data_IF_977543239641
#
_entry.id   IF_977543239641
#
_cell.length_a   1.000
_cell.length_b   1.000
_cell.length_c   1.000
_cell.angle_alpha   90.00
_cell.angle_beta   90.00
_cell.angle_gamma   90.00
#
_symmetry.space_group_name_H-M   'P 1'
#
loop_
_entity.id
_entity.type
_entity.pdbx_description
1 polymer ?
#
# COMPACT_ATOMS: atom_id res chain seq x y z
N UNK A 1 6.19 30.91 -3.54
CA UNK A 1 6.41 29.61 -3.51
C UNK A 1 7.18 29.03 -2.76
N UNK A 2 7.17 28.25 -1.78
CA UNK A 2 8.16 27.64 -1.46
C UNK A 2 8.06 26.11 -1.01
N UNK A 3 8.93 25.23 -1.34
CA UNK A 3 9.22 23.69 -0.61
C UNK A 3 8.98 23.32 0.84
N UNK A 4 8.52 22.23 1.18
CA UNK A 4 8.12 22.34 2.51
C UNK A 4 8.93 20.07 2.64
N UNK A 5 9.03 20.18 3.92
CA UNK A 5 9.59 18.42 4.02
C UNK A 5 7.86 18.33 4.13
N UNK A 6 8.08 16.81 3.78
CA UNK A 6 6.57 16.16 2.76
C UNK A 6 6.90 14.83 3.49
N UNK A 7 6.04 14.07 3.88
CA UNK A 7 6.08 12.53 3.74
C UNK A 7 5.29 12.07 2.51
N UNK A 8 5.75 11.14 1.34
CA UNK A 8 5.45 11.22 0.16
C UNK A 8 5.51 9.93 -0.01
N UNK A 9 4.49 9.39 -0.68
CA UNK A 9 4.10 7.73 -1.45
C UNK A 9 3.87 7.87 -2.76
N UNK A 10 4.56 7.20 -3.15
CA UNK A 10 4.15 7.09 -5.02
C UNK A 10 3.54 5.67 -4.93
N UNK A 11 2.70 5.39 -5.50
CA UNK A 11 2.03 3.98 -5.92
C UNK A 11 1.79 3.92 -7.35
N UNK A 12 1.78 2.31 -7.77
CA UNK A 12 2.29 2.15 -9.63
C UNK A 12 0.95 0.93 -9.40
N UNK A 13 -0.11 0.81 -10.28
CA UNK A 13 -0.90 -0.44 -10.05
C UNK A 13 -0.45 -1.38 -11.09
N UNK A 14 0.19 -2.66 -11.28
CA UNK A 14 1.33 -3.75 -11.10
C UNK A 14 0.40 -3.95 -12.60
N UNK A 15 0.81 -3.95 -13.81
CA UNK A 15 0.05 -4.45 -15.01
C UNK A 15 -1.06 -3.75 -15.37
N UNK A 16 -1.03 -2.35 -14.91
CA UNK A 16 -2.13 -1.42 -15.66
C UNK A 16 -1.71 -1.80 -17.46
N UNK A 17 -0.75 -1.48 -17.74
CA UNK A 17 -0.63 -1.08 -19.25
C UNK A 17 -0.85 -2.98 -19.58
N UNK A 18 -0.94 -3.94 -19.27
CA UNK A 18 -1.60 -5.01 -19.57
C UNK A 18 -3.05 -5.38 -19.62
N UNK A 19 -3.73 -4.29 -18.16
CA UNK A 19 -5.08 -4.91 -18.40
C UNK A 19 -5.91 -3.79 -19.71
N UNK A 20 -5.15 -3.03 -19.62
CA UNK A 20 -6.05 -1.95 -20.77
C UNK A 20 -6.01 -2.72 -22.00
N UNK A 21 -4.65 -2.84 -22.56
CA UNK A 21 -4.32 -3.50 -23.53
C UNK A 21 -5.13 -4.91 -24.15
N UNK A 22 -5.50 -5.32 -22.82
CA UNK A 22 -6.26 -6.53 -22.86
C UNK A 22 -8.14 -6.37 -22.98
N UNK A 23 -8.40 -5.19 -22.76
CA UNK A 23 -9.84 -4.70 -22.96
C UNK A 23 -10.06 -4.97 -24.53
N UNK A 24 -10.74 -5.91 -25.05
CA UNK A 24 -11.26 -6.24 -26.38
C UNK A 24 -12.43 -5.31 -26.74
N UNK A 25 -13.26 -4.26 -26.04
CA UNK A 25 -14.18 -3.90 -26.49
C UNK A 25 -14.62 -2.77 -25.03
N UNK A 26 -15.43 -1.48 -25.11
CA UNK A 26 -15.34 -0.53 -24.70
C UNK A 26 -16.29 -1.19 -23.22
N UNK A 27 -16.90 -2.38 -22.85
CA UNK A 27 -17.85 -2.52 -22.14
C UNK A 27 -16.62 -3.32 -21.25
N UNK A 28 -15.49 -3.98 -21.35
CA UNK A 28 -14.36 -4.44 -20.34
C UNK A 28 -13.93 -3.47 -20.12
N UNK A 29 -13.50 -2.12 -21.07
CA UNK A 29 -12.92 -1.02 -20.35
C UNK A 29 -13.38 -0.15 -19.66
N UNK A 30 -14.95 -0.10 -19.48
CA UNK A 30 -15.86 0.31 -18.79
C UNK A 30 -15.92 -0.42 -17.47
N UNK A 31 -15.78 -1.89 -17.67
CA UNK A 31 -16.02 -3.18 -16.27
C UNK A 31 -13.93 -2.58 -15.68
N UNK A 32 -13.06 -2.86 -15.72
CA UNK A 32 -11.99 -2.09 -15.42
C UNK A 32 -11.97 -0.52 -15.00
N UNK A 33 -12.48 0.51 -15.84
CA UNK A 33 -12.93 1.64 -15.47
C UNK A 33 -13.24 1.98 -13.88
N UNK A 34 -14.51 1.14 -13.52
CA UNK A 34 -15.60 1.33 -12.60
C UNK A 34 -14.42 0.83 -11.86
N UNK A 35 -14.31 -0.17 -11.41
CA UNK A 35 -12.97 -1.44 -10.58
C UNK A 35 -11.54 -0.50 -10.21
N UNK A 36 -11.26 0.02 -11.12
CA UNK A 36 -10.11 0.79 -10.34
C UNK A 36 -10.46 2.02 -10.05
N UNK A 37 -11.14 2.71 -10.07
CA UNK A 37 -12.09 3.76 -9.86
C UNK A 37 -12.24 3.09 -7.85
N UNK A 38 -13.21 2.53 -8.27
CA UNK A 38 -13.63 2.26 -6.59
C UNK A 38 -12.35 1.95 -5.98
N UNK A 39 -11.49 0.93 -6.16
CA UNK A 39 -10.46 0.60 -5.37
C UNK A 39 -9.84 1.98 -4.95
N UNK A 40 -9.51 2.75 -6.13
CA UNK A 40 -8.52 4.61 -5.84
C UNK A 40 -8.97 5.25 -4.86
N UNK A 41 -10.51 5.32 -5.25
CA UNK A 41 -10.79 5.83 -4.00
C UNK A 41 -11.03 5.50 -2.24
N UNK A 42 -11.38 3.75 -2.34
CA UNK A 42 -11.03 3.52 -1.47
C UNK A 42 -9.94 3.65 -0.34
N UNK A 43 -8.71 3.74 -1.55
CA UNK A 43 -7.33 4.06 -1.08
C UNK A 43 -7.22 5.25 -0.32
N UNK A 44 -8.06 6.24 -1.40
CA UNK A 44 -7.71 8.07 -0.68
C UNK A 44 -8.62 7.78 0.42
N UNK A 45 -9.87 6.93 0.85
CA UNK A 45 -10.52 7.35 2.02
C UNK A 45 -9.30 6.88 3.41
N UNK A 46 -8.72 5.54 3.15
CA UNK A 46 -8.03 5.06 3.69
C UNK A 46 -7.22 5.76 4.74
N UNK A 47 -6.51 6.26 3.63
CA UNK A 47 -5.38 7.58 3.43
C UNK A 47 -5.82 8.83 4.50
N UNK A 48 -6.35 9.77 3.04
CA UNK A 48 -7.04 10.87 3.66
C UNK A 48 -7.83 11.03 4.54
N UNK A 49 -8.86 10.20 4.43
CA UNK A 49 -10.21 10.51 5.61
C UNK A 49 -10.04 9.69 6.93
N UNK A 50 -8.56 9.18 7.01
CA UNK A 50 -8.61 8.69 8.59
C UNK A 50 -8.27 9.87 9.61
N UNK A 51 -9.08 9.30 11.06
CA UNK A 51 -8.77 10.41 11.79
C UNK A 51 -7.18 10.03 12.63
N UNK A 52 -6.93 11.01 12.93
CA UNK A 52 -5.22 11.25 13.42
C UNK A 52 -5.90 11.41 15.22
N UNK A 53 -5.08 10.62 16.24
CA UNK A 53 -5.01 11.28 17.18
C UNK A 53 -3.72 11.69 17.82
N UNK A 54 -3.57 13.23 17.34
CA UNK A 54 -2.29 13.64 17.45
C UNK A 54 -1.87 14.47 18.85
N UNK A 55 -3.00 14.38 19.97
CA UNK A 55 -2.95 14.92 20.73
C UNK A 55 -3.85 14.39 21.94
N UNK A 56 -2.77 13.35 23.03
CA UNK A 56 -3.58 12.67 24.33
C UNK A 56 -3.65 14.02 25.51
N UNK A 57 -3.77 15.27 24.96
CA UNK A 57 -4.09 15.98 26.37
C UNK A 57 -5.26 16.72 25.63
N UNK A 58 -5.70 16.85 24.87
CA UNK A 58 -7.11 17.63 23.93
C UNK A 58 -7.78 16.89 23.66
N UNK A 59 -7.87 15.71 23.82
CA UNK A 59 -9.22 14.71 22.52
C UNK A 59 -9.22 15.16 21.19
N UNK A 60 -8.61 15.98 20.53
CA UNK A 60 -8.72 16.57 19.27
C UNK A 60 -7.88 15.10 18.34
N UNK A 61 -9.42 15.00 17.87
CA UNK A 61 -9.59 14.38 16.56
C UNK A 61 -9.02 14.91 15.52
N UNK A 62 -7.74 15.06 14.76
CA UNK A 62 -7.44 15.57 13.51
C UNK A 62 -7.67 14.82 12.08
N UNK A 63 -8.43 14.88 10.91
CA UNK A 63 -7.94 14.65 9.42
C UNK A 63 -6.91 13.97 9.39
N UNK A 64 -6.56 13.15 9.07
CA UNK A 64 -5.45 13.14 8.03
C UNK A 64 -4.72 14.67 7.43
N UNK A 65 -3.67 14.77 7.04
CA UNK A 65 -3.50 16.02 6.05
C UNK A 65 -2.87 15.50 4.87
N UNK A 66 -3.00 14.50 4.25
CA UNK A 66 -2.50 13.42 3.35
C UNK A 66 -3.05 14.41 2.35
N UNK A 67 -2.87 14.63 0.99
CA UNK A 67 -3.54 14.93 -0.32
C UNK A 67 -3.17 13.69 -1.27
N UNK A 68 -4.19 13.58 -2.42
CA UNK A 68 -3.52 12.82 -3.52
C UNK A 68 -3.44 13.78 -4.46
N UNK A 69 -2.68 13.02 -5.82
CA UNK A 69 -2.52 13.71 -7.13
C UNK A 69 -2.95 12.07 -7.82
N UNK A 70 -3.85 12.08 -8.78
CA UNK A 70 -3.62 10.62 -9.57
C UNK A 70 -3.46 11.25 -11.21
N UNK A 71 -2.34 9.96 -11.71
CA UNK A 71 -2.35 9.93 -13.21
C UNK A 71 -2.29 9.07 -13.64
N UNK A 72 -3.34 8.10 -14.55
CA UNK A 72 -3.53 6.97 -15.16
C UNK A 72 -3.27 6.01 -14.03
N UNK A 73 -2.22 4.94 -14.19
CA UNK A 73 -1.93 4.20 -12.81
C UNK A 73 -1.38 4.36 -11.64
N UNK A 74 -0.65 5.29 -11.74
CA UNK A 74 0.55 6.39 -10.35
C UNK A 74 -0.56 7.26 -9.54
N UNK A 75 -0.39 6.93 -8.68
CA UNK A 75 -0.83 7.65 -6.86
C UNK A 75 -0.18 8.25 -6.77
N UNK A 76 0.06 9.67 -6.07
CA UNK A 76 0.83 10.09 -5.31
C UNK A 76 0.02 11.09 -3.92
N UNK A 77 0.64 9.86 -2.82
CA UNK A 77 0.00 10.76 -1.81
C UNK A 77 1.23 11.73 -1.05
N UNK A 78 0.59 12.59 -0.44
CA UNK A 78 1.82 14.19 0.48
C UNK A 78 0.93 13.94 1.26
N UNK A 79 2.09 15.01 2.91
CA UNK A 79 1.42 15.74 3.47
C UNK A 79 2.79 16.47 4.11
N UNK A 80 3.03 17.71 4.42
CA UNK A 80 3.50 18.31 4.93
C UNK A 80 3.85 18.04 6.37
N UNK A 81 5.01 17.96 7.35
CA UNK A 81 5.14 18.00 8.49
C UNK A 81 6.25 18.87 9.13
N UNK A 82 6.11 18.98 10.22
CA UNK A 82 6.92 20.38 10.97
C UNK A 82 7.84 20.06 11.67
N UNK A 83 7.67 18.93 12.20
CA UNK A 83 9.09 18.16 13.43
C UNK A 83 8.77 16.86 12.97
N UNK A 84 10.07 16.38 13.86
CA UNK A 84 10.47 14.73 13.64
C UNK A 84 8.86 14.20 14.40
N UNK A 85 8.31 14.49 15.82
CA UNK A 85 7.18 14.09 15.82
C UNK A 85 6.25 13.78 15.31
N UNK A 86 5.70 15.39 14.44
CA UNK A 86 4.76 15.05 13.60
C UNK A 86 5.12 14.37 12.40
N UNK A 87 6.12 13.93 12.03
CA UNK A 87 6.67 13.48 10.66
C UNK A 87 6.57 11.75 10.95
N UNK A 88 6.44 11.21 12.10
CA UNK A 88 6.64 9.99 12.95
C UNK A 88 4.64 9.92 13.23
N UNK A 89 4.26 10.49 13.11
CA UNK A 89 3.21 9.98 13.44
C UNK A 89 2.49 10.46 11.76
N UNK A 90 2.65 11.21 10.77
CA UNK A 90 1.91 10.53 9.58
C UNK A 90 2.51 9.50 8.94
N UNK A 91 3.77 9.10 9.12
CA UNK A 91 4.53 8.38 8.39
C UNK A 91 3.66 6.72 9.12
N UNK A 92 3.44 6.72 10.28
CA UNK A 92 2.41 5.67 10.98
C UNK A 92 1.10 5.51 10.95
N UNK A 93 0.49 6.53 10.60
CA UNK A 93 -0.70 6.89 9.81
C UNK A 93 -0.70 6.27 8.06
N UNK A 94 -0.17 6.67 7.77
CA UNK A 94 0.13 5.85 6.22
C UNK A 94 0.24 4.50 5.75
N UNK A 95 1.15 4.26 7.27
CA UNK A 95 1.24 2.83 7.12
C UNK A 95 0.22 1.99 7.88
N UNK A 96 -0.67 2.62 8.84
CA UNK A 96 -2.15 1.60 8.98
C UNK A 96 -3.05 1.74 7.98
N UNK A 97 -3.56 3.04 7.44
CA UNK A 97 -3.99 3.27 6.16
C UNK A 97 -3.54 2.02 5.13
N UNK A 98 -2.25 2.27 4.23
CA UNK A 98 -2.43 1.29 3.22
C UNK A 98 -2.03 -0.10 3.91
N UNK A 99 -1.48 -0.51 5.20
CA UNK A 99 -2.06 -1.83 5.33
C UNK A 99 -3.65 -2.46 5.59
N UNK A 100 -4.26 -1.87 6.07
CA UNK A 100 -5.58 -1.91 6.57
C UNK A 100 -6.29 -2.03 4.50
N UNK A 101 -5.83 -1.49 3.90
CA UNK A 101 -6.26 -1.48 2.44
C UNK A 101 -5.89 -2.50 1.69
N UNK A 102 -4.82 -2.52 1.92
CA UNK A 102 -4.00 -3.99 1.54
C UNK A 102 -4.60 -5.57 1.62
N UNK A 103 -4.64 -5.36 2.77
CA UNK A 103 -5.72 -6.72 3.68
C UNK A 103 -6.62 -6.27 3.00
N UNK A 104 -7.64 -5.69 2.50
CA UNK A 104 -9.14 -6.03 2.46
C UNK A 104 -9.29 -5.68 0.71
N UNK A 105 -8.52 -5.04 -0.10
CA UNK A 105 -8.41 -4.98 -1.41
C UNK A 105 -7.51 -5.49 -2.30
N UNK A 106 -6.50 -6.22 -1.76
CA UNK A 106 -5.97 -7.41 -2.81
C UNK A 106 -6.56 -8.68 -3.55
N UNK A 107 -7.59 -8.96 -2.61
CA UNK A 107 -8.53 -9.75 -3.39
C UNK A 107 -9.33 -9.74 -4.68
N UNK A 108 -8.86 -7.72 -5.19
CA UNK A 108 -9.70 -7.24 -6.45
C UNK A 108 -8.78 -7.59 -7.90
N UNK A 109 -7.63 -8.80 -7.66
CA UNK A 109 -6.66 -8.97 -8.53
C UNK A 109 -5.88 -7.47 -9.32
N UNK A 110 -5.66 -6.72 -8.22
CA UNK A 110 -5.17 -5.39 -8.91
C UNK A 110 -4.27 -5.18 -7.06
N UNK A 111 -3.00 -5.35 -7.85
CA UNK A 111 -1.52 -5.47 -7.16
C UNK A 111 -1.25 -4.06 -7.15
N UNK A 112 -0.31 -3.48 -6.16
CA UNK A 112 0.13 -1.88 -5.93
C UNK A 112 1.56 -2.40 -5.55
N UNK A 113 2.57 -1.86 -6.32
CA UNK A 113 4.07 -1.79 -5.99
C UNK A 113 4.34 0.10 -5.74
N UNK A 114 5.12 0.66 -4.72
CA UNK A 114 5.50 1.69 -4.57
C UNK A 114 7.14 2.01 -3.59
N UNK A 115 6.75 2.90 -3.66
CA UNK A 115 7.78 3.51 -2.53
C UNK A 115 7.36 5.25 -1.18
N UNK A 116 7.78 4.93 -0.37
CA UNK A 116 7.27 5.77 0.68
C UNK A 116 8.79 6.30 1.09
N UNK A 117 8.86 7.74 1.28
CA UNK A 117 10.16 8.54 1.79
C UNK A 117 9.52 10.20 2.28
N UNK A 118 10.82 10.77 2.56
CA UNK A 118 10.68 12.26 3.62
C UNK A 118 11.44 12.87 2.90
N UNK A 119 11.01 13.93 2.05
CA UNK A 119 11.42 14.72 1.48
C UNK A 119 10.82 15.94 1.05
N UNK A 120 11.59 17.27 0.34
CA UNK A 120 11.01 18.31 0.06
C UNK A 120 10.18 18.32 -0.87
N UNK A 121 9.11 18.99 -0.76
CA UNK A 121 7.83 18.69 -1.97
C UNK A 121 7.11 20.38 -1.94
N UNK A 122 7.10 21.10 -3.28
CA UNK A 122 6.24 22.13 -3.42
C UNK A 122 4.81 21.31 -4.27
N UNK A 123 3.21 21.85 -4.03
CA UNK A 123 2.30 21.67 -4.58
C UNK A 123 1.50 23.15 -4.81
N UNK A 124 0.79 22.92 -5.86
CA UNK A 124 0.20 24.28 -6.10
C UNK A 124 -1.02 23.53 -6.80
N UNK A 125 -2.18 23.93 -5.92
CA UNK A 125 -3.86 23.26 -5.64
C UNK A 125 -4.07 23.41 -7.69
N UNK A 126 -3.86 24.77 -7.81
CA UNK A 126 -4.69 25.44 -9.09
C UNK A 126 -4.93 24.86 -9.89
N UNK A 127 -3.02 24.49 -10.16
CA UNK A 127 -2.33 23.97 -11.26
C UNK A 127 -1.99 22.19 -11.24
N UNK A 128 -2.52 21.53 -10.52
CA UNK A 128 -1.85 20.53 -9.86
C UNK A 128 -0.60 19.99 -9.94
N UNK A 129 0.10 20.69 -9.69
CA UNK A 129 1.69 21.21 -9.90
C UNK A 129 2.29 20.52 -8.92
N UNK A 130 3.17 19.50 -9.21
CA UNK A 130 4.07 19.11 -7.98
C UNK A 130 5.52 18.97 -8.53
N UNK A 131 6.22 19.69 -7.23
CA UNK A 131 7.56 19.87 -7.73
C UNK A 131 8.81 19.36 -5.99
N UNK A 132 9.59 18.54 -6.39
CA UNK A 132 10.88 18.49 -5.31
C UNK A 132 11.44 17.13 -5.42
N UNK A 133 12.44 16.90 -4.32
CA UNK A 133 12.93 15.88 -4.15
C UNK A 133 12.41 14.65 -3.84
N UNK A 134 11.46 14.81 -2.88
CA UNK A 134 10.52 13.87 -2.25
C UNK A 134 9.93 13.19 -3.34
N UNK A 135 9.55 13.90 -4.65
CA UNK A 135 8.88 13.31 -5.67
C UNK A 135 9.60 12.07 -5.87
N UNK A 136 10.99 12.81 -6.65
CA UNK A 136 11.59 11.94 -7.60
C UNK A 136 12.62 10.48 -6.97
N UNK A 137 12.22 10.87 -5.65
CA UNK A 137 12.98 9.71 -4.49
C UNK A 137 12.02 8.56 -4.04
N UNK A 138 10.89 9.29 -4.14
CA UNK A 138 9.79 8.00 -4.04
C UNK A 138 9.25 7.24 -4.95
N UNK A 139 9.34 7.89 -6.57
CA UNK A 139 9.44 7.70 -7.67
C UNK A 139 10.39 6.77 -7.92
N UNK A 140 11.72 6.87 -7.84
CA UNK A 140 12.91 6.01 -7.57
C UNK A 140 12.62 4.36 -6.70
N UNK A 141 12.30 5.13 -5.79
CA UNK A 141 12.27 3.66 -4.70
C UNK A 141 11.08 2.71 -5.87
N UNK A 142 10.09 3.36 -5.99
CA UNK A 142 8.88 2.59 -6.56
C UNK A 142 9.76 2.44 -8.01
N UNK A 143 9.99 2.43 -8.84
CA UNK A 143 10.58 2.00 -10.28
C UNK A 143 11.94 1.58 -10.36
N UNK A 144 12.83 1.62 -9.39
CA UNK A 144 13.93 0.89 -9.28
C UNK A 144 13.87 -0.28 -8.62
N UNK A 145 13.66 0.17 -7.08
CA UNK A 145 13.35 -0.49 -6.08
C UNK A 145 12.24 -1.33 -5.28
N UNK A 146 11.18 -1.13 -5.91
CA UNK A 146 9.92 -2.13 -5.36
C UNK A 146 9.98 -3.04 -6.89
N UNK A 147 10.55 -3.89 -7.57
CA UNK A 147 10.43 -4.76 -8.21
C UNK A 147 9.58 -5.97 -8.58
N UNK A 148 8.87 -5.88 -6.84
CA UNK A 148 8.10 -7.17 -6.75
C UNK A 148 6.55 -5.87 -5.84
N UNK A 149 5.21 -6.81 -5.63
CA UNK A 149 4.24 -6.18 -5.29
C UNK A 149 4.38 -5.57 -3.76
N UNK A 150 5.06 -4.79 -3.58
CA UNK A 150 5.61 -4.26 -2.23
C UNK A 150 5.66 -2.82 -2.49
N UNK A 151 5.41 -2.61 -1.03
CA UNK A 151 5.65 -0.80 -0.54
C UNK A 151 7.35 -0.75 0.28
N UNK A 152 7.83 -0.26 -0.59
CA UNK A 152 9.59 0.31 -0.38
C UNK A 152 9.50 1.23 0.35
N UNK A 153 9.96 1.04 1.96
CA UNK A 153 10.30 2.19 2.61
C UNK A 153 11.55 2.57 2.34
N UNK A 154 12.07 3.84 2.68
CA UNK A 154 13.19 4.80 2.38
C UNK A 154 14.07 4.40 3.87
N UNK A 155 15.45 4.13 3.83
CA UNK A 155 16.40 3.77 4.64
C UNK A 155 16.29 5.21 5.57
N UNK A 156 16.00 6.44 5.39
CA UNK A 156 15.53 7.50 6.50
C UNK A 156 14.52 7.48 6.94
N UNK A 157 13.39 6.59 6.26
CA UNK A 157 12.72 6.12 7.05
C UNK A 157 12.31 5.40 7.59
N UNK A 158 13.56 4.55 7.73
CA UNK A 158 13.45 3.45 8.42
C UNK A 158 12.97 3.48 10.24
N UNK A 159 12.29 2.48 10.45
CA UNK A 159 11.96 2.34 12.02
C UNK A 159 12.91 2.57 12.97
N UNK A 160 12.95 3.34 14.14
CA UNK A 160 13.45 2.57 15.60
C UNK A 160 12.42 1.32 15.57
N UNK A 161 14.10 0.85 16.39
CA UNK A 161 13.62 -0.72 16.33
C UNK A 161 11.99 -1.21 16.85
N UNK A 162 11.21 -0.77 17.75
CA UNK A 162 9.77 -0.57 18.13
C UNK A 162 8.60 -0.93 16.71
N UNK A 163 9.02 -0.38 15.49
CA UNK A 163 8.10 -0.19 14.72
C UNK A 163 7.19 -1.65 13.86
N UNK A 164 6.36 -2.80 14.40
CA UNK A 164 5.79 -3.44 13.96
C UNK A 164 5.51 -3.00 12.51
N UNK A 165 5.66 -4.18 11.83
CA UNK A 165 4.75 -3.90 10.30
C UNK A 165 5.81 -3.31 9.15
N UNK A 166 6.92 -3.24 9.43
CA UNK A 166 7.98 -3.26 8.76
C UNK A 166 8.77 -5.07 8.81
N UNK A 167 9.41 -5.24 7.24
CA UNK A 167 10.01 -6.55 7.18
C UNK A 167 11.27 -6.20 6.37
N UNK A 168 12.27 -6.63 6.32
CA UNK A 168 13.37 -6.51 5.41
C UNK A 168 14.00 -7.44 4.61
N UNK A 169 14.09 -7.11 3.40
CA UNK A 169 14.74 -8.06 2.48
C UNK A 169 15.99 -7.50 1.91
N UNK A 170 17.46 -8.20 2.08
CA UNK A 170 18.37 -7.87 0.84
C UNK A 170 18.45 -6.53 1.24
N UNK A 171 18.35 -5.45 2.67
CA UNK A 171 18.63 -4.52 3.19
C UNK A 171 17.24 -3.41 2.62
N UNK A 172 16.81 -4.02 1.61
CA UNK A 172 15.13 -3.26 1.30
C UNK A 172 14.22 -3.24 2.27
N UNK A 173 13.88 -2.03 3.25
CA UNK A 173 12.83 -2.37 4.05
C UNK A 173 11.25 -2.15 3.23
N UNK A 174 10.37 -2.42 3.75
CA UNK A 174 9.04 -2.48 2.88
C UNK A 174 8.16 -3.31 3.99
N UNK A 175 6.85 -2.60 3.77
CA UNK A 175 5.94 -2.51 4.12
C UNK A 175 5.46 -4.14 4.41
N UNK A 176 5.38 -4.74 5.54
CA UNK A 176 4.59 -6.13 6.06
C UNK A 176 3.34 -6.00 6.56
N UNK A 177 2.44 -5.34 5.05
CA UNK A 177 0.67 -4.66 5.71
C UNK A 177 0.11 -5.90 6.26
N UNK A 178 0.60 -7.47 6.08
CA UNK A 178 -0.10 -8.67 6.95
C UNK A 178 0.21 -8.63 7.98
N UNK A 179 1.46 -8.21 8.85
CA UNK A 179 1.95 -8.53 9.90
C UNK A 179 0.73 -6.78 10.58
N UNK A 180 0.86 -5.85 9.69
CA UNK A 180 0.51 -4.77 10.71
C UNK A 180 -1.26 -4.61 10.41
N UNK A 181 -2.06 -5.10 9.06
CA UNK A 181 -3.60 -5.19 9.61
C UNK A 181 -3.69 -6.24 10.47
N UNK A 182 -3.13 -7.32 10.26
CA UNK A 182 -3.45 -8.21 11.55
C UNK A 182 -4.21 -7.97 12.69
N UNK A 183 -2.73 -6.97 13.14
CA UNK A 183 -2.50 -6.01 14.43
C UNK A 183 -3.30 -5.11 15.15
N UNK A 184 -3.84 -4.48 13.29
CA UNK A 184 -5.11 -3.45 13.47
C UNK A 184 -6.26 -3.89 13.85
N UNK A 185 -6.50 -4.99 12.75
CA UNK A 185 -7.95 -5.47 13.16
C UNK A 185 -7.90 -6.50 14.39
N UNK A 186 -7.17 -7.19 14.96
CA UNK A 186 -6.90 -7.76 16.46
C UNK A 186 -7.36 -6.42 17.63
N UNK A 187 -6.49 -5.13 17.56
CA UNK A 187 -6.67 -4.56 18.08
C UNK A 187 -8.12 -3.59 18.45
N UNK A 188 -8.57 -3.73 17.03
CA UNK A 188 -10.09 -2.92 17.24
C UNK A 188 -11.27 -3.52 18.01
N UNK A 189 -11.68 -2.81 17.63
CA UNK A 189 -13.09 -2.95 19.02
C UNK A 189 -14.25 -3.67 18.24
N UNK A 190 -14.03 -4.70 17.53
CA UNK A 190 -14.89 -5.53 16.81
C UNK A 190 -15.06 -6.53 18.09
N UNK A 191 -16.12 -7.39 17.77
CA UNK A 191 -16.23 -9.13 18.72
C UNK A 191 -15.16 -10.19 17.89
N UNK A 192 -14.32 -10.46 19.18
CA UNK A 192 -13.30 -11.45 19.33
C UNK A 192 -13.55 -12.79 17.82
N UNK A 193 -14.88 -13.44 17.56
CA UNK A 193 -15.00 -14.37 16.49
C UNK A 193 -15.25 -13.28 15.31
N UNK A 194 -15.78 -12.45 15.52
CA UNK A 194 -15.71 -11.32 13.74
C UNK A 194 -14.36 -10.76 13.74
N UNK A 195 -13.50 -10.76 14.60
CA UNK A 195 -11.80 -10.67 14.26
C UNK A 195 -11.49 -11.48 13.43
N UNK A 196 -11.79 -13.17 13.89
CA UNK A 196 -10.95 -14.14 13.82
C UNK A 196 -11.27 -13.90 11.93
N UNK A 197 -13.17 -14.52 11.82
CA UNK A 197 -13.71 -14.21 10.84
C UNK A 197 -13.29 -13.46 9.51
N UNK A 198 -13.20 -12.12 9.98
CA UNK A 198 -12.71 -11.03 8.89
C UNK A 198 -11.23 -11.37 8.36
N UNK A 199 -10.18 -11.40 9.35
CA UNK A 199 -9.31 -11.59 8.82
C UNK A 199 -8.92 -12.94 8.18
N UNK A 200 -9.54 -14.19 8.47
CA UNK A 200 -9.65 -15.32 7.59
C UNK A 200 -10.31 -15.10 6.31
N UNK A 201 -11.31 -14.39 6.40
CA UNK A 201 -12.41 -14.25 4.89
C UNK A 201 -11.05 -13.21 3.79
N UNK A 202 -10.54 -12.20 4.70
CA UNK A 202 -9.05 -11.29 3.47
C UNK A 202 -8.23 -12.85 3.39
N UNK A 203 -7.42 -13.17 3.99
CA UNK A 203 -6.48 -14.24 3.71
C UNK A 203 -6.98 -15.13 2.66
N UNK A 204 -8.32 -15.84 2.45
CA UNK A 204 -8.85 -16.62 1.38
C UNK A 204 -9.14 -15.91 -0.05
N UNK A 205 -9.91 -14.70 0.46
CA UNK A 205 -9.39 -14.03 -1.08
C UNK A 205 -8.16 -13.63 -1.12
N UNK A 206 -7.25 -13.06 -0.63
CA UNK A 206 -5.74 -13.17 -1.35
C UNK A 206 -5.48 -14.30 -1.59
N UNK A 207 -5.88 -15.28 -1.08
CA UNK A 207 -5.26 -16.52 -1.89
C UNK A 207 -5.83 -16.80 -3.00
N UNK A 208 -6.32 -16.43 -3.26
CA UNK A 208 -7.93 -16.98 -4.38
C UNK A 208 -7.30 -16.10 -5.63
N UNK A 209 -7.09 -14.42 -5.28
CA UNK A 209 -6.21 -13.42 -6.09
C UNK A 209 -4.95 -13.99 -6.79
N UNK A 210 -3.93 -14.00 -5.63
CA UNK A 210 -2.72 -14.69 -6.13
C UNK A 210 -2.50 -15.75 -6.38
N UNK A 211 -3.25 -17.08 -6.31
CA UNK A 211 -3.16 -18.28 -7.21
C UNK A 211 -3.94 -17.94 -8.22
N UNK A 212 -4.31 -17.09 -9.13
CA UNK A 212 -4.69 -17.20 -10.30
C UNK A 212 -3.96 -16.06 -11.05
N UNK A 213 -3.36 -14.93 -10.46
CA UNK A 213 -2.21 -14.50 -10.68
C UNK A 213 -1.01 -15.06 -11.36
N UNK A 214 -0.91 -16.09 -10.46
CA UNK A 214 0.42 -17.08 -10.03
C UNK A 214 0.63 -17.56 -11.26
N UNK A 215 -0.74 -18.45 -11.58
CA UNK A 215 -1.12 -19.22 -12.62
C UNK A 215 -1.09 -18.70 -14.10
N UNK A 216 -1.46 -17.54 -14.13
CA UNK A 216 -1.90 -16.96 -15.10
C UNK A 216 -0.38 -16.90 -15.69
N UNK A 217 0.55 -16.24 -14.87
CA UNK A 217 1.96 -15.59 -15.36
C UNK A 217 3.22 -16.62 -15.46
N UNK A 218 2.65 -17.61 -15.35
CA UNK A 218 3.67 -18.94 -14.95
C UNK A 218 4.59 -19.06 -15.98
N UNK A 219 4.08 -19.08 -17.10
CA UNK A 219 5.26 -18.73 -18.44
C UNK A 219 5.73 -17.55 -18.71
N UNK A 220 5.30 -16.36 -18.23
CA UNK A 220 6.28 -15.22 -18.28
C UNK A 220 7.49 -14.85 -17.66
N UNK A 221 8.36 -15.18 -18.12
CA UNK A 221 9.79 -15.30 -17.29
C UNK A 221 10.10 -13.36 -16.34
N UNK A 222 9.66 -12.42 -17.24
CA UNK A 222 9.23 -11.68 -16.56
C UNK A 222 8.24 -10.77 -15.45
N UNK A 223 6.86 -11.56 -16.07
CA UNK A 223 6.04 -11.08 -15.11
C UNK A 223 6.24 -12.10 -13.68
N UNK A 224 6.37 -12.99 -13.93
CA UNK A 224 6.34 -14.80 -13.11
C UNK A 224 6.96 -14.24 -11.59
N UNK A 225 8.13 -13.87 -11.82
CA UNK A 225 9.01 -13.37 -10.64
C UNK A 225 8.14 -12.62 -9.64
N UNK A 226 7.53 -12.01 -10.11
CA UNK A 226 6.48 -10.99 -8.74
C UNK A 226 5.54 -11.36 -8.22
N UNK A 227 4.32 -12.09 -8.87
CA UNK A 227 3.81 -13.23 -8.29
C UNK A 227 3.99 -14.03 -7.50
N UNK A 228 5.56 -14.79 -7.56
CA UNK A 228 6.03 -15.82 -7.18
C UNK A 228 6.64 -15.41 -5.65
N UNK A 229 6.86 -14.23 -5.74
CA UNK A 229 7.57 -13.38 -4.59
C UNK A 229 6.23 -13.21 -3.78
N UNK A 230 5.07 -12.80 -4.31
CA UNK A 230 3.95 -12.13 -3.63
C UNK A 230 3.20 -13.63 -2.74
N UNK A 231 2.88 -14.68 -3.56
CA UNK A 231 2.98 -15.91 -3.13
C UNK A 231 3.64 -16.30 -1.79
N UNK A 232 5.16 -16.45 -1.86
CA UNK A 232 5.86 -16.44 -0.74
C UNK A 232 5.68 -16.08 0.33
N UNK A 233 5.80 -14.70 -0.04
CA UNK A 233 5.01 -13.41 1.21
C UNK A 233 3.84 -13.94 2.00
N UNK A 234 2.79 -14.33 1.08
CA UNK A 234 1.24 -14.84 2.06
C UNK A 234 1.68 -16.10 2.76
N UNK A 235 2.26 -17.05 1.95
CA UNK A 235 2.49 -18.30 2.56
C UNK A 235 3.35 -18.28 3.46
N UNK A 236 4.51 -17.47 3.61
CA UNK A 236 5.67 -17.39 5.12
C UNK A 236 4.52 -16.51 5.97
N UNK A 237 4.02 -15.69 5.77
CA UNK A 237 2.84 -15.03 6.55
C UNK A 237 1.88 -16.46 7.28
N UNK A 238 1.33 -16.68 6.59
CA UNK A 238 0.07 -18.02 6.94
C UNK A 238 0.94 -19.10 7.86
N UNK A 239 2.27 -19.22 7.41
CA UNK A 239 3.19 -20.11 8.22
C UNK A 239 3.19 -19.94 9.36
N UNK A 240 3.59 -18.57 9.60
CA UNK A 240 3.86 -18.01 10.50
C UNK A 240 2.78 -18.01 11.80
N UNK A 241 1.90 -17.64 11.35
CA UNK A 241 0.51 -17.25 12.45
C UNK A 241 -0.12 -17.81 12.51
N UNK A 242 0.07 -19.88 11.71
CA UNK A 242 -1.28 -20.37 12.00
C UNK A 242 -2.16 -20.64 11.30
N UNK A 243 -2.51 -19.86 10.15
CA UNK A 243 -3.17 -20.22 8.71
C UNK A 243 -3.00 -21.05 7.91
N UNK A 244 -2.27 -22.21 8.38
CA UNK A 244 -2.24 -22.98 6.88
C UNK A 244 -3.16 -23.79 5.60
N UNK A 245 -4.20 -23.67 6.32
CA UNK A 245 -5.36 -23.28 5.24
C UNK A 245 -5.16 -22.68 4.25
N UNK A 246 -4.83 -20.97 4.33
CA UNK A 246 -4.99 -20.18 2.98
C UNK A 246 -3.30 -20.64 2.45
N UNK A 247 -2.11 -21.27 2.78
CA UNK A 247 -1.36 -21.22 2.22
C UNK A 247 -1.39 -21.57 0.63
N UNK A 248 -0.64 -20.53 -0.40
CA UNK A 248 -0.72 -21.07 -2.18
C UNK A 248 -0.08 -22.54 -1.76
N UNK A 249 -0.32 -23.19 -3.36
CA UNK A 249 0.30 -24.23 -3.72
C UNK A 249 1.25 -23.23 -4.62
N UNK A 250 2.55 -23.30 -4.77
CA UNK A 250 3.74 -23.05 -5.94
C UNK A 250 4.64 -23.93 -6.21
N UNK A 251 3.94 -25.32 -6.41
CA UNK A 251 4.90 -26.38 -7.16
C UNK A 251 5.27 -25.47 -8.74
#
# INVERSE_FOLDING_TARGET
>A
MEVQNHIVLFLDILGYSNIISNCKDKQMENYYLDKIHSIISNLSRFIEKRHIYIDQQNDNLHLSRFRSLLFSDNILFFAPYKNEIDKDNLYMNLLYGLSEFLVRYTKEDIFFRGGITAGNLYYDENLHFVFGSGLVKAYTLESSVAKYPRIVIDNELKPSPILWGIAQENEIYYLDYLSLGHSLIRDSDMPEHTKIEHFSSCLKEQKNAISKAYQKYLKDERVFPKYQWLAKYHNDYCKKNGFNQFIIDVD
#
